data_IF_346174661118
#
_entry.id   IF_346174661118
#
_cell.length_a   1.000
_cell.length_b   1.000
_cell.length_c   1.000
_cell.angle_alpha   90.00
_cell.angle_beta   90.00
_cell.angle_gamma   90.00
#
_symmetry.space_group_name_H-M   'P 1'
#
loop_
_entity.id
_entity.type
_entity.pdbx_description
1 polymer ?
#
# COMPACT_ATOMS: atom_id res chain seq x y z
N UNK A 1 -24.75 -12.05 8.81
CA UNK A 1 -22.87 -12.34 9.37
C UNK A 1 -22.47 -11.31 8.02
N UNK A 2 -21.84 -10.05 7.73
CA UNK A 2 -21.60 -9.68 6.66
C UNK A 2 -20.36 -10.64 5.87
N UNK A 3 -20.22 -10.70 4.77
CA UNK A 3 -19.32 -11.28 4.48
C UNK A 3 -18.25 -9.55 3.81
N UNK A 4 -17.34 -9.44 5.06
CA UNK A 4 -16.42 -8.69 4.52
C UNK A 4 -15.73 -9.02 3.70
N UNK A 5 -15.96 -8.09 2.33
CA UNK A 5 -15.13 -8.58 1.33
C UNK A 5 -13.42 -8.49 1.16
N UNK A 6 -12.87 -9.67 1.82
CA UNK A 6 -11.18 -9.72 1.82
C UNK A 6 -10.79 -9.29 0.80
N UNK A 7 -10.35 -8.33 0.67
CA UNK A 7 -9.34 -7.81 -0.66
C UNK A 7 -8.05 -8.49 -0.85
N UNK A 8 -8.15 -10.04 -1.71
CA UNK A 8 -7.04 -10.43 -1.83
C UNK A 8 -5.89 -10.07 -2.90
N UNK A 9 -4.70 -10.15 -2.59
CA UNK A 9 -3.81 -9.67 -3.39
C UNK A 9 -4.13 -10.10 -4.94
N UNK A 10 -4.74 -11.44 -5.46
CA UNK A 10 -5.34 -12.05 -6.71
C UNK A 10 -5.99 -10.71 -7.32
N UNK A 11 -6.83 -9.90 -6.99
CA UNK A 11 -7.58 -9.11 -7.63
C UNK A 11 -7.26 -7.81 -7.87
N UNK A 12 -6.02 -7.72 -7.69
CA UNK A 12 -5.03 -6.39 -7.84
C UNK A 12 -3.86 -6.83 -8.96
N UNK A 13 -3.84 -6.30 -10.63
CA UNK A 13 -2.69 -6.55 -10.78
C UNK A 13 -1.18 -5.66 -9.96
N UNK A 14 -0.08 -6.27 -10.49
CA UNK A 14 1.13 -6.31 -10.02
C UNK A 14 1.63 -5.04 -9.95
N UNK A 15 1.24 -4.07 -11.24
CA UNK A 15 1.20 -2.51 -11.01
C UNK A 15 0.70 -1.68 -10.76
N UNK A 16 -0.86 -2.45 -9.93
CA UNK A 16 -2.02 -1.30 -9.55
C UNK A 16 -1.52 -1.06 -8.26
N UNK A 17 -1.60 0.38 -8.29
CA UNK A 17 -1.87 1.15 -7.05
C UNK A 17 -2.59 1.07 -6.09
N UNK A 18 -2.81 0.40 -4.86
CA UNK A 18 -3.59 0.25 -3.84
C UNK A 18 -2.91 1.58 -2.66
N UNK A 19 -4.14 1.32 -1.46
CA UNK A 19 -4.20 2.49 -0.49
C UNK A 19 -3.72 1.41 0.61
N UNK A 20 -2.57 1.75 1.02
CA UNK A 20 -2.68 1.02 2.68
C UNK A 20 -3.31 2.04 3.71
N UNK A 21 -4.35 1.51 4.38
CA UNK A 21 -5.28 2.71 5.32
C UNK A 21 -4.19 2.52 6.57
N UNK A 22 -3.81 1.30 6.92
CA UNK A 22 -3.62 0.96 8.69
C UNK A 22 -1.47 0.35 8.13
N UNK A 23 -1.21 0.89 9.60
CA UNK A 23 0.52 0.21 9.57
C UNK A 23 0.54 -1.01 9.00
N UNK A 24 1.11 -1.78 8.22
CA UNK A 24 1.39 -3.03 8.11
C UNK A 24 2.90 -3.44 8.62
N UNK A 25 2.84 -4.37 10.12
CA UNK A 25 4.19 -4.58 10.51
C UNK A 25 4.54 -5.96 9.72
N UNK A 26 5.52 -5.98 8.99
CA UNK A 26 6.03 -7.01 9.17
C UNK A 26 7.50 -7.33 9.55
N UNK A 27 7.87 -8.39 9.68
CA UNK A 27 9.14 -9.54 10.16
C UNK A 27 10.52 -8.80 9.88
N UNK A 28 10.72 -7.61 8.94
CA UNK A 28 11.96 -6.98 7.94
C UNK A 28 11.55 -5.38 7.92
N UNK A 29 10.19 -5.24 8.02
CA UNK A 29 9.81 -3.47 7.73
C UNK A 29 8.52 -3.16 7.95
N UNK A 30 8.45 -1.90 8.63
CA UNK A 30 7.21 -1.28 8.90
C UNK A 30 6.80 -0.23 7.52
N UNK A 31 5.15 -0.89 7.34
CA UNK A 31 4.69 0.02 6.21
C UNK A 31 3.82 1.00 6.69
N UNK A 32 4.15 2.11 6.40
CA UNK A 32 3.08 3.41 7.45
C UNK A 32 1.89 3.90 5.77
N UNK A 33 1.39 3.84 6.58
CA UNK A 33 -0.88 4.40 5.70
C UNK A 33 0.14 5.23 4.61
N UNK A 34 -0.12 4.68 3.30
CA UNK A 34 0.67 5.23 1.99
C UNK A 34 -0.15 4.62 0.64
N UNK A 35 0.26 5.30 -0.51
CA UNK A 35 0.22 4.73 -1.68
C UNK A 35 0.87 3.69 -2.00
N UNK A 36 0.76 2.53 -2.19
CA UNK A 36 2.04 1.50 -2.81
C UNK A 36 1.37 1.00 -3.86
N UNK A 37 2.58 0.23 -5.03
CA UNK A 37 2.42 -0.22 -5.68
C UNK A 37 2.19 -1.88 -5.36
N UNK A 38 1.32 -3.08 -5.33
CA UNK A 38 0.50 -3.94 -4.87
C UNK A 38 2.06 -5.14 -4.98
N UNK A 39 3.14 -5.25 -6.15
CA UNK A 39 4.75 -6.05 -6.10
C UNK A 39 5.34 -5.42 -4.76
N UNK A 40 5.10 -4.30 -4.07
CA UNK A 40 6.13 -3.55 -3.05
C UNK A 40 5.14 -4.19 -1.56
N UNK A 41 4.02 -4.37 -1.78
CA UNK A 41 3.74 -4.78 -0.27
C UNK A 41 4.01 -5.92 -0.20
N UNK A 42 3.67 -6.36 1.11
CA UNK A 42 3.79 -8.00 1.46
C UNK A 42 2.10 -8.31 1.29
N UNK A 43 1.84 -9.89 1.02
CA UNK A 43 1.24 -10.37 1.24
C UNK A 43 -0.44 -10.62 2.40
N UNK A 44 0.51 -10.24 3.39
CA UNK A 44 0.07 -9.69 4.40
C UNK A 44 -0.74 -8.99 4.83
N UNK A 45 -0.64 -7.74 4.26
CA UNK A 45 -1.25 -6.54 4.23
C UNK A 45 -2.87 -6.51 3.02
N UNK A 46 -2.44 -7.34 2.40
CA UNK A 46 -4.30 -7.83 1.96
C UNK A 46 -4.61 -9.01 2.39
N UNK A 47 -4.35 -9.71 2.92
CA UNK A 47 -4.91 -10.93 3.96
C UNK A 47 -5.28 -10.30 4.87
N UNK A 48 -4.96 -9.01 6.00
CA UNK A 48 -5.34 -8.51 7.00
C UNK A 48 -6.37 -7.35 6.44
N UNK A 49 -6.23 -7.49 5.13
CA UNK A 49 -7.41 -6.19 4.41
C UNK A 49 -7.09 -4.86 4.75
N UNK A 50 -5.85 -4.64 4.98
CA UNK A 50 -5.02 -3.05 5.74
C UNK A 50 -5.38 -2.49 4.42
N UNK A 51 -5.52 -2.35 3.09
CA UNK A 51 -5.35 -2.01 1.77
C UNK A 51 -6.72 -1.84 0.86
N UNK A 52 -6.89 -0.75 0.28
CA UNK A 52 -8.26 -0.36 -0.38
C UNK A 52 -7.61 -0.40 -1.91
N UNK A 53 -8.67 -0.64 -2.79
CA UNK A 53 -8.36 -0.23 -4.34
C UNK A 53 -8.58 1.13 -4.46
N UNK A 54 -8.05 1.47 -5.03
CA UNK A 54 -7.92 3.22 -5.25
C UNK A 54 -8.86 3.21 -6.53
N UNK A 55 -10.19 4.10 -7.19
CA UNK A 55 -10.72 3.94 -8.04
C UNK A 55 -9.74 4.46 -8.94
N UNK A 56 -10.09 3.51 -10.35
CA UNK A 56 -9.01 3.86 -11.27
C UNK A 56 -9.26 5.11 -11.85
N UNK A 57 -8.39 5.93 -11.70
CA UNK A 57 -8.23 7.37 -12.06
C UNK A 57 -8.41 6.93 -13.85
N UNK A 58 -9.92 7.56 -13.81
CA UNK A 58 -10.15 7.86 -15.35
C UNK A 58 -9.77 9.77 -15.50
N UNK A 59 -8.80 9.88 -16.09
CA UNK A 59 -8.72 11.79 -15.97
C UNK A 59 -7.19 11.52 -15.87
N UNK A 60 -6.56 11.91 -16.47
CA UNK A 60 -4.92 12.52 -16.56
C UNK A 60 -3.92 12.26 -15.56
N UNK A 61 -2.80 11.33 -16.22
CA UNK A 61 -1.37 10.93 -15.83
C UNK A 61 -1.11 12.20 -15.20
N UNK A 62 -0.40 12.29 -14.00
CA UNK A 62 0.85 12.78 -12.91
C UNK A 62 1.02 12.51 -11.72
N UNK A 63 2.14 12.11 -11.84
CA UNK A 63 3.05 12.28 -10.38
C UNK A 63 2.87 11.12 -9.20
N UNK A 64 3.26 9.65 -9.04
CA UNK A 64 3.85 9.53 -7.49
C UNK A 64 5.04 9.46 -7.48
N UNK A 65 5.29 10.28 -7.29
CA UNK A 65 6.85 10.61 -6.48
C UNK A 65 7.14 9.83 -5.49
N UNK A 66 7.60 9.01 -5.46
CA UNK A 66 8.35 8.58 -4.77
C UNK A 66 8.81 9.20 -3.01
N UNK A 67 8.39 8.87 -2.40
CA UNK A 67 8.28 9.28 -0.93
C UNK A 67 9.38 7.92 -0.34
N UNK A 68 10.81 7.86 -0.76
CA UNK A 68 11.63 7.24 0.35
C UNK A 68 11.66 8.06 1.38
N UNK A 69 11.51 7.88 2.54
CA UNK A 69 11.93 8.47 4.02
C UNK A 69 13.36 8.55 3.89
N UNK A 70 14.21 9.28 3.71
CA UNK A 70 15.42 9.57 3.67
C UNK A 70 16.03 9.60 5.43
N UNK A 71 16.90 9.23 5.84
CA UNK A 71 17.12 9.11 7.38
C UNK A 71 18.53 9.41 7.29
N UNK A 72 17.99 11.47 8.12
CA UNK A 72 19.64 11.80 7.84
C UNK A 72 19.16 13.04 8.75
N UNK A 73 19.32 13.27 9.84
CA UNK A 73 19.75 14.43 10.97
C UNK A 73 20.12 14.01 11.92
N UNK A 74 21.51 13.18 12.41
CA UNK A 74 21.69 13.37 14.14
C UNK A 74 22.66 14.39 13.82
N UNK A 75 22.59 15.29 15.34
CA UNK A 75 23.57 16.13 15.58
C UNK A 75 22.98 17.34 16.01
N UNK A 76 22.79 18.14 16.92
CA UNK A 76 23.28 19.71 17.29
C UNK A 76 23.39 19.26 18.91
#
# INVERSE_FOLDING_TARGET
MGIERKMWRGMFAPGEVVQLKQPCFTPGRLFEPGRYIVGDLPDTAFDMGLVEQLPPVKGKSAEIRNSVPSPENEGS
#
